data_IF_575894116905
#
_entry.id   IF_575894116905
#
_cell.length_a   1.000
_cell.length_b   1.000
_cell.length_c   1.000
_cell.angle_alpha   90.00
_cell.angle_beta   90.00
_cell.angle_gamma   90.00
#
_symmetry.space_group_name_H-M   'P 1'
#
loop_
_entity.id
_entity.type
_entity.pdbx_description
1 polymer ?
#
# COMPACT_ATOMS: atom_id res chain seq x y z
N UNK A 1 18.02 -13.58 -6.75
CA UNK A 1 17.29 -14.73 -6.49
C UNK A 1 17.58 -16.22 -7.11
N UNK A 2 17.81 -17.39 -5.73
CA UNK A 2 17.49 -18.68 -6.83
C UNK A 2 16.01 -18.94 -6.46
N UNK A 3 14.79 -18.73 -7.15
CA UNK A 3 13.74 -19.04 -6.15
C UNK A 3 12.60 -19.83 -8.09
N UNK A 4 12.32 -20.99 -7.81
CA UNK A 4 11.68 -21.73 -9.14
C UNK A 4 10.02 -21.61 -9.28
N UNK A 5 9.59 -20.66 -8.11
CA UNK A 5 8.07 -19.98 -8.07
C UNK A 5 8.30 -18.55 -7.63
N UNK A 6 7.64 -17.54 -7.99
CA UNK A 6 7.63 -16.31 -7.59
C UNK A 6 5.43 -15.70 -7.19
N UNK A 7 5.73 -15.64 -6.32
CA UNK A 7 3.91 -15.83 -6.05
C UNK A 7 3.13 -14.22 -6.80
N UNK A 8 3.80 -13.17 -6.52
CA UNK A 8 3.57 -12.19 -7.22
C UNK A 8 4.32 -11.76 -7.90
N UNK A 9 4.35 -11.86 -9.59
CA UNK A 9 4.88 -10.99 -10.24
C UNK A 9 4.71 -9.94 -10.87
N UNK A 10 4.91 -8.57 -10.72
CA UNK A 10 4.48 -7.29 -11.36
C UNK A 10 4.99 -6.56 -12.50
N UNK A 11 4.66 -5.78 -13.42
CA UNK A 11 4.49 -5.05 -14.53
C UNK A 11 5.09 -4.16 -14.14
N UNK A 12 6.32 -3.26 -13.90
CA UNK A 12 6.96 -2.22 -13.61
C UNK A 12 6.85 -1.00 -14.67
N UNK A 13 6.03 0.52 -14.23
CA UNK A 13 5.58 1.38 -15.18
C UNK A 13 5.02 1.54 -16.17
N UNK A 14 4.50 0.05 -16.98
CA UNK A 14 3.43 -0.10 -17.46
C UNK A 14 4.52 0.00 -18.87
N UNK A 15 5.54 0.11 -19.18
CA UNK A 15 6.01 0.36 -20.38
C UNK A 15 5.78 -0.77 -20.90
N UNK A 16 5.27 -1.30 -22.16
CA UNK A 16 5.87 -2.46 -23.15
C UNK A 16 4.38 -3.27 -22.26
N UNK A 17 3.85 -2.84 -21.65
CA UNK A 17 2.44 -3.61 -20.52
C UNK A 17 2.17 -4.89 -21.11
N UNK A 18 1.62 -4.64 -22.67
CA UNK A 18 1.13 -5.62 -23.81
C UNK A 18 2.12 -7.34 -23.58
N UNK A 19 3.22 -6.69 -24.13
CA UNK A 19 3.90 -7.74 -24.36
C UNK A 19 4.29 -8.47 -22.81
N UNK A 20 4.80 -7.14 -21.97
CA UNK A 20 5.04 -8.24 -20.68
C UNK A 20 3.98 -9.01 -20.02
N UNK A 21 2.50 -8.66 -20.31
CA UNK A 21 1.76 -9.85 -19.97
C UNK A 21 1.42 -11.09 -20.48
N UNK A 22 1.62 -11.04 -21.91
CA UNK A 22 1.57 -12.32 -22.25
C UNK A 22 2.41 -13.39 -21.74
N UNK A 23 4.21 -12.61 -21.51
CA UNK A 23 4.94 -13.57 -20.85
C UNK A 23 4.61 -14.09 -19.77
N UNK A 24 4.08 -12.97 -18.95
CA UNK A 24 3.54 -13.49 -17.47
C UNK A 24 2.34 -14.38 -17.45
N UNK A 25 1.23 -14.29 -18.13
CA UNK A 25 0.59 -14.97 -18.48
C UNK A 25 1.15 -16.92 -18.93
N UNK A 26 1.94 -16.59 -19.91
CA UNK A 26 2.63 -17.71 -20.07
C UNK A 26 3.47 -18.07 -18.85
N UNK A 27 3.55 -17.78 -17.71
CA UNK A 27 4.57 -18.31 -16.61
C UNK A 27 3.50 -18.48 -16.10
N UNK A 28 2.51 -17.89 -15.78
CA UNK A 28 1.79 -18.50 -14.65
C UNK A 28 1.04 -20.13 -15.12
N UNK A 29 0.46 -19.86 -16.47
CA UNK A 29 0.36 -21.32 -16.87
C UNK A 29 1.27 -22.74 -16.77
N UNK A 30 2.41 -21.94 -17.04
CA UNK A 30 3.74 -23.24 -16.75
C UNK A 30 3.89 -22.88 -14.79
N UNK A 31 2.96 -22.45 -14.32
CA UNK A 31 2.84 -22.90 -12.73
C UNK A 31 4.40 -21.70 -12.10
N UNK A 32 4.85 -20.77 -13.11
CA UNK A 32 6.08 -20.60 -12.29
C UNK A 32 5.42 -18.74 -11.19
N UNK A 33 4.54 -18.68 -11.77
CA UNK A 33 4.20 -17.44 -10.36
C UNK A 33 2.41 -17.63 -10.35
N UNK A 34 1.46 -17.10 -9.16
CA UNK A 34 0.72 -17.33 -8.88
C UNK A 34 0.29 -15.57 -9.55
N UNK A 35 0.25 -14.98 -9.35
CA UNK A 35 -0.35 -13.61 -9.33
C UNK A 35 0.57 -12.89 -10.48
N UNK A 36 -0.27 -12.01 -11.29
CA UNK A 36 0.05 -11.24 -12.01
C UNK A 36 -0.19 -9.94 -11.45
N UNK A 37 0.65 -9.06 -11.48
CA UNK A 37 0.13 -7.52 -10.98
C UNK A 37 0.83 -6.19 -11.59
N UNK A 38 0.81 -4.98 -11.48
CA UNK A 38 1.23 -3.80 -12.19
C UNK A 38 1.15 -3.03 -10.87
N UNK A 39 2.04 -2.01 -11.55
CA UNK A 39 2.59 -0.59 -10.53
C UNK A 39 3.04 0.08 -11.22
N UNK A 40 2.55 1.33 -10.67
CA UNK A 40 2.98 2.93 -10.59
C UNK A 40 2.92 3.53 -9.92
N UNK A 41 3.97 4.68 -9.90
CA UNK A 41 4.50 4.92 -8.77
C UNK A 41 3.64 6.92 -9.11
N UNK A 42 3.52 6.82 -10.34
CA UNK A 42 2.44 8.67 -10.48
C UNK A 42 0.91 8.44 -10.94
N UNK A 43 0.47 8.79 -10.13
CA UNK A 43 -1.13 9.34 -9.98
C UNK A 43 -1.71 9.17 -12.14
N UNK A 44 -1.20 10.13 -12.43
CA UNK A 44 -1.02 10.24 -13.91
C UNK A 44 -1.41 8.83 -14.66
N UNK A 45 -0.76 7.86 -13.96
CA UNK A 45 -1.05 6.51 -14.90
C UNK A 45 -2.07 5.76 -14.22
N UNK A 46 -3.05 6.28 -13.14
CA UNK A 46 -4.13 5.76 -12.56
C UNK A 46 -5.17 5.28 -14.00
N UNK A 47 -5.34 6.09 -14.59
CA UNK A 47 -6.93 5.77 -15.50
C UNK A 47 -6.35 4.40 -16.46
N UNK A 48 -4.59 4.26 -17.02
CA UNK A 48 -4.60 3.34 -17.49
C UNK A 48 -4.47 2.56 -16.72
N UNK A 49 -3.63 1.79 -15.47
CA UNK A 49 -3.86 0.98 -14.48
C UNK A 49 -5.59 0.64 -14.19
N UNK A 50 -6.25 1.30 -13.90
CA UNK A 50 -7.84 1.12 -13.90
C UNK A 50 -8.13 0.14 -15.45
N UNK A 51 -7.93 0.71 -16.71
CA UNK A 51 -8.06 -0.04 -17.85
C UNK A 51 -7.37 -0.83 -17.83
N UNK A 52 -6.39 -1.51 -17.53
CA UNK A 52 -5.71 -2.62 -17.04
C UNK A 52 -6.55 -3.58 -16.22
N UNK A 53 -6.41 -2.89 -14.77
CA UNK A 53 -7.77 -3.98 -14.05
C UNK A 53 -8.97 -4.36 -14.43
N UNK A 54 -9.88 -3.68 -15.64
CA UNK A 54 -10.76 -3.46 -16.02
C UNK A 54 -10.77 -5.03 -17.36
N UNK A 55 -9.74 -5.85 -17.98
CA UNK A 55 -9.43 -6.68 -18.39
C UNK A 55 -9.38 -7.68 -17.97
N UNK A 56 -9.34 -8.33 -16.61
CA UNK A 56 -9.67 -8.63 -15.55
C UNK A 56 -8.15 -9.93 -15.64
N UNK A 57 -7.38 -9.44 -16.35
CA UNK A 57 -6.12 -10.19 -16.44
C UNK A 57 -4.76 -10.15 -15.27
N UNK A 58 -5.03 -9.40 -14.31
CA UNK A 58 -4.49 -9.32 -13.59
C UNK A 58 -5.13 -9.19 -12.01
N UNK A 59 -4.46 -9.63 -10.88
CA UNK A 59 -4.63 -10.26 -9.41
C UNK A 59 -4.67 -9.11 -8.70
N UNK A 60 -2.98 -8.19 -8.79
CA UNK A 60 -2.44 -7.28 -8.13
C UNK A 60 -2.49 -5.91 -8.25
N UNK A 61 -2.74 -4.98 -8.05
CA UNK A 61 -2.07 -3.49 -8.22
C UNK A 61 -1.19 -2.70 -7.12
N UNK A 62 -0.36 -2.34 -7.66
CA UNK A 62 0.83 -1.37 -6.28
C UNK A 62 0.64 -0.05 -6.67
N UNK A 63 0.46 1.04 -5.68
CA UNK A 63 -0.09 1.74 -5.57
C UNK A 63 0.65 2.85 -4.35
N UNK A 64 0.83 4.31 -4.73
CA UNK A 64 0.75 5.22 -3.98
C UNK A 64 0.11 5.78 -3.19
N UNK A 65 -0.15 5.05 -1.69
CA UNK A 65 -1.45 5.77 -0.66
C UNK A 65 -1.55 5.88 0.58
N UNK A 66 -1.45 7.33 1.35
CA UNK A 66 -1.05 7.83 2.91
C UNK A 66 -1.94 8.74 2.89
N UNK A 67 -1.84 9.55 4.17
CA UNK A 67 -2.28 11.18 4.33
C UNK A 67 -2.20 11.78 3.37
N UNK A 68 -1.17 11.89 2.53
CA UNK A 68 -0.63 13.19 1.84
C UNK A 68 -1.22 12.79 1.21
N UNK A 69 -1.80 11.59 0.47
CA UNK A 69 -1.90 11.18 -1.41
C UNK A 69 -3.10 10.15 -1.64
N UNK A 70 -4.26 10.59 -1.53
CA UNK A 70 -5.24 9.77 -1.28
C UNK A 70 -5.98 9.48 -2.97
N UNK A 71 -5.10 9.59 -4.10
CA UNK A 71 -5.99 9.68 -5.30
C UNK A 71 -6.54 8.62 -5.93
N UNK A 72 -5.73 7.52 -5.15
CA UNK A 72 -6.53 6.19 -5.67
C UNK A 72 -8.08 5.88 -4.76
N UNK A 73 -8.25 6.84 -3.69
CA UNK A 73 -9.51 5.71 -3.13
C UNK A 73 -10.68 6.35 -3.20
N UNK A 74 -10.80 7.26 -4.38
CA UNK A 74 -12.38 7.59 -4.47
C UNK A 74 -12.84 6.28 -5.90
N UNK A 75 -11.66 6.11 -6.78
CA UNK A 75 -11.93 5.18 -8.22
C UNK A 75 -11.30 3.99 -8.43
N UNK A 76 -10.19 3.58 -7.73
CA UNK A 76 -9.24 2.60 -7.94
C UNK A 76 -9.30 1.53 -6.69
N UNK A 77 -9.64 2.26 -5.54
CA UNK A 77 -9.67 1.31 -4.40
C UNK A 77 -10.87 0.61 -4.79
N UNK A 78 -11.81 0.94 -4.42
CA UNK A 78 -13.59 0.63 -4.73
C UNK A 78 -13.66 -0.33 -6.01
N UNK A 79 -12.65 -0.13 -7.40
CA UNK A 79 -12.41 -0.98 -8.61
C UNK A 79 -12.04 -2.30 -8.03
N UNK A 80 -10.67 -1.94 -7.32
CA UNK A 80 -10.01 -3.04 -6.78
C UNK A 80 -11.07 -3.92 -5.86
N UNK A 81 -11.70 -3.73 -5.05
CA UNK A 81 -12.78 -4.47 -4.35
C UNK A 81 -13.75 -5.08 -4.85
N UNK A 82 -14.71 -4.61 -5.95
CA UNK A 82 -15.13 -5.20 -6.93
C UNK A 82 -14.48 -6.29 -7.70
N UNK A 83 -13.40 -6.32 -7.81
CA UNK A 83 -12.67 -6.86 -8.58
C UNK A 83 -12.60 -8.02 -8.48
N UNK A 84 -12.23 -8.02 -6.95
CA UNK A 84 -11.26 -8.74 -5.79
C UNK A 84 -9.84 -8.69 -6.21
N UNK A 85 -9.52 -7.85 -6.90
CA UNK A 85 -7.51 -7.03 -6.87
C UNK A 85 -7.29 -7.04 -5.56
N UNK A 86 -5.95 -7.48 -5.54
CA UNK A 86 -5.10 -7.17 -4.33
C UNK A 86 -4.55 -5.87 -4.47
N UNK A 87 -4.40 -4.98 -3.25
CA UNK A 87 -3.95 -3.51 -3.22
C UNK A 87 -2.64 -3.62 -2.23
N UNK A 88 -1.76 -3.38 -2.78
CA UNK A 88 -0.23 -3.79 -2.38
C UNK A 88 -0.27 -1.77 -2.27
N UNK A 89 0.30 -1.37 -1.27
CA UNK A 89 0.37 0.13 -0.54
C UNK A 89 1.91 0.27 -0.84
N UNK A 90 2.86 1.15 -1.77
CA UNK A 90 3.84 1.87 -1.36
C UNK A 90 3.41 3.31 -1.28
N UNK A 91 4.67 3.29 -0.55
CA UNK A 91 5.01 4.63 0.35
C UNK A 91 4.33 5.09 1.49
N UNK A 92 3.51 4.31 1.90
CA UNK A 92 2.82 4.59 3.27
C UNK A 92 3.03 5.89 4.18
N UNK A 93 4.79 5.92 4.33
CA UNK A 93 5.10 6.90 5.41
C UNK A 93 5.22 7.97 4.42
N UNK A 94 4.85 8.26 3.04
CA UNK A 94 5.01 9.61 2.58
C UNK A 94 6.80 9.64 2.44
N UNK A 95 7.45 8.98 1.83
CA UNK A 95 8.92 8.80 1.84
C UNK A 95 9.90 9.14 3.27
N UNK A 96 9.12 8.87 4.91
CA UNK A 96 9.43 9.38 5.70
C UNK A 96 9.11 10.89 5.77
N UNK A 97 8.53 12.04 5.18
CA UNK A 97 8.22 13.46 5.07
C UNK A 97 7.40 12.90 6.26
N UNK A 98 6.44 12.95 6.56
CA UNK A 98 5.53 12.84 7.79
C UNK A 98 6.41 12.76 9.00
N UNK A 99 7.68 11.63 9.26
CA UNK A 99 7.86 11.20 10.07
C UNK A 99 8.71 12.12 10.81
N UNK A 100 9.37 13.10 10.20
CA UNK A 100 10.38 14.45 10.38
C UNK A 100 9.37 15.51 11.30
N UNK A 101 8.39 15.40 10.69
CA UNK A 101 7.12 16.81 11.20
C UNK A 101 6.95 15.66 12.92
N UNK A 102 6.24 15.04 12.76
CA UNK A 102 5.64 14.05 14.26
C UNK A 102 6.61 14.22 15.13
N UNK A 103 8.19 14.32 15.04
CA UNK A 103 9.21 13.94 16.00
C UNK A 103 8.91 14.24 17.28
N UNK A 104 8.05 15.25 17.35
CA UNK A 104 8.19 15.36 18.96
C UNK A 104 6.39 15.99 19.06
N UNK A 105 5.90 16.23 18.34
CA UNK A 105 4.40 16.34 18.44
C UNK A 105 3.18 16.25 17.16
N UNK A 106 2.33 15.83 17.57
CA UNK A 106 1.66 15.66 18.74
C UNK A 106 2.11 14.57 19.16
N UNK A 107 1.55 13.96 20.69
CA UNK A 107 1.55 13.02 21.97
C UNK A 107 0.68 11.69 20.85
N UNK A 108 1.53 10.63 20.87
CA UNK A 108 1.38 9.40 20.50
C UNK A 108 -0.03 8.85 21.57
N UNK A 109 -0.11 9.59 23.31
CA UNK A 109 -0.66 9.06 24.09
C UNK A 109 -2.38 8.24 23.75
N UNK A 110 -2.98 9.00 23.37
CA UNK A 110 -4.44 9.11 22.37
C UNK A 110 -4.34 7.22 21.94
N UNK A 111 -3.15 6.82 20.61
CA UNK A 111 -3.23 5.56 20.36
C UNK A 111 -2.78 4.72 20.81
N UNK A 112 -2.00 4.90 22.03
CA UNK A 112 -1.64 3.72 23.14
C UNK A 112 -2.65 2.28 23.54
N UNK A 113 -3.84 3.13 23.28
CA UNK A 113 -4.98 2.08 23.70
C UNK A 113 -5.07 0.97 22.88
N UNK A 114 -4.43 1.46 21.20
CA UNK A 114 -4.73 0.70 19.88
C UNK A 114 -3.03 -0.32 19.82
N UNK A 115 -2.47 -0.18 20.92
CA UNK A 115 -0.54 -0.71 21.17
C UNK A 115 -0.14 0.28 20.17
N UNK A 116 -0.60 1.15 19.34
CA UNK A 116 0.17 2.26 18.60
C UNK A 116 1.09 3.26 19.90
N UNK A 117 2.35 2.97 19.64
CA UNK A 117 3.31 3.65 20.17
C UNK A 117 4.10 4.72 19.89
N UNK A 118 4.29 4.38 18.39
CA UNK A 118 4.98 5.62 17.35
C UNK A 118 4.19 6.21 16.61
N UNK A 119 4.46 7.16 15.84
CA UNK A 119 4.19 7.80 14.40
C UNK A 119 4.30 6.99 13.30
N UNK A 120 5.35 6.66 13.36
CA UNK A 120 5.31 5.58 11.90
C UNK A 120 4.27 4.27 12.17
N UNK A 121 3.96 3.15 13.20
CA UNK A 121 2.90 2.39 13.89
C UNK A 121 1.48 3.24 13.25
N UNK A 122 1.27 4.33 13.69
CA UNK A 122 0.05 5.20 13.55
C UNK A 122 -0.27 5.50 11.66
N UNK A 123 0.76 5.88 11.19
CA UNK A 123 0.52 5.98 9.86
C UNK A 123 0.25 4.58 9.15
N UNK A 124 0.96 3.56 9.44
CA UNK A 124 0.86 2.28 8.97
C UNK A 124 -0.55 2.04 9.46
N UNK A 125 -1.10 1.83 10.29
CA UNK A 125 -2.40 1.35 10.77
C UNK A 125 -3.59 2.17 10.45
N UNK A 126 -3.40 3.31 10.13
CA UNK A 126 -4.38 4.14 9.18
C UNK A 126 -4.25 3.74 8.02
N UNK A 127 -3.43 3.52 7.18
CA UNK A 127 -3.11 2.70 5.88
C UNK A 127 -3.92 1.28 5.93
N UNK A 128 -3.46 0.55 6.51
CA UNK A 128 -4.16 -1.04 7.06
C UNK A 128 -5.33 -1.19 7.38
N UNK A 129 -5.75 -0.03 8.00
CA UNK A 129 -6.93 -0.24 8.24
C UNK A 129 -8.43 -0.04 7.16
N UNK A 130 -7.78 0.41 6.00
CA UNK A 130 -8.42 0.58 4.79
C UNK A 130 -8.69 -0.65 4.17
N UNK A 131 -10.43 -1.68 4.77
CA UNK A 131 -10.46 -2.72 3.81
C UNK A 131 -9.88 -2.90 2.86
N UNK A 132 -10.03 -2.41 1.64
CA UNK A 132 -9.27 -2.61 0.71
C UNK A 132 -7.82 -2.81 0.05
N UNK A 133 -7.11 -2.29 1.63
CA UNK A 133 -5.89 -2.90 1.06
C UNK A 133 -5.22 -3.62 1.57
N UNK A 134 -4.40 -4.95 0.59
CA UNK A 134 -4.16 -6.17 0.96
C UNK A 134 -2.81 -5.68 2.29
N UNK A 135 -2.11 -5.23 1.80
CA UNK A 135 -0.93 -4.89 2.33
C UNK A 135 -0.27 -3.21 1.91
N UNK A 136 1.18 -3.57 3.24
CA UNK A 136 1.60 -1.85 3.23
C UNK A 136 3.20 -2.13 3.18
N UNK A 137 3.96 -2.09 2.61
CA UNK A 137 5.45 -2.07 1.93
C UNK A 137 6.24 -0.62 2.79
N UNK A 138 6.66 -0.65 3.63
CA UNK A 138 7.05 0.58 4.34
C UNK A 138 8.56 -0.20 4.37
N UNK A 139 9.74 1.07 3.46
CA UNK A 139 11.02 0.89 3.92
C UNK A 139 11.36 1.37 4.44
N UNK A 140 12.83 1.04 5.39
CA UNK A 140 13.61 1.12 6.35
C UNK A 140 15.26 0.61 6.03
N UNK A 141 16.28 0.54 5.87
CA UNK A 141 17.38 0.29 6.07
C UNK A 141 17.73 0.16 7.34
N UNK A 142 17.01 0.25 9.04
CA UNK A 142 17.23 -0.25 10.28
C UNK A 142 16.46 -1.12 10.67
N UNK A 143 16.89 -2.57 10.86
CA UNK A 143 16.34 -4.14 11.55
C UNK A 143 15.03 -3.44 12.45
N UNK A 144 15.40 -2.83 13.37
CA UNK A 144 14.63 -2.28 14.69
C UNK A 144 13.49 -2.11 14.28
N UNK A 145 13.15 -1.14 12.95
CA UNK A 145 12.64 -0.64 12.17
C UNK A 145 11.23 -1.57 11.78
N UNK A 146 11.87 -2.42 11.21
CA UNK A 146 11.03 -3.71 10.66
C UNK A 146 10.68 -4.35 11.21
N UNK A 147 10.86 -4.33 12.59
CA UNK A 147 9.36 -5.23 14.14
C UNK A 147 8.77 -4.07 14.13
N UNK A 148 8.88 -2.86 14.96
CA UNK A 148 7.93 -1.58 14.87
C UNK A 148 7.47 -1.26 14.24
N UNK A 149 7.17 -1.40 12.73
CA UNK A 149 6.24 -1.07 11.47
C UNK A 149 5.66 -2.00 11.75
N UNK A 150 5.85 -3.64 11.50
CA UNK A 150 5.24 -4.61 11.62
C UNK A 150 4.24 -4.54 12.66
N UNK A 151 4.70 -4.05 13.64
CA UNK A 151 3.46 -4.08 14.89
C UNK A 151 2.02 -3.33 14.67
N UNK A 152 2.71 -2.25 13.89
CA UNK A 152 0.49 -1.55 12.64
C UNK A 152 -0.01 -2.58 12.51
N UNK A 153 0.18 -3.61 12.54
CA UNK A 153 -0.44 -4.33 12.20
C UNK A 153 -1.62 -5.14 12.96
N UNK A 154 -0.98 -4.97 14.30
CA UNK A 154 -1.50 -5.52 15.70
C UNK A 154 -2.79 -4.51 16.08
N UNK A 155 -3.10 -3.56 15.69
CA UNK A 155 -3.96 -2.37 15.75
C UNK A 155 -5.30 -3.26 14.87
N UNK A 156 -5.09 -3.76 14.21
CA UNK A 156 -6.30 -4.53 13.52
C UNK A 156 -7.25 -2.96 12.77
N UNK A 157 -8.31 -3.12 12.47
CA UNK A 157 -9.11 -2.17 12.11
C UNK A 157 -9.68 -0.97 13.09
N UNK A 158 -8.87 -0.07 12.71
CA UNK A 158 -8.54 1.21 13.41
C UNK A 158 -10.37 1.86 13.80
N UNK A 159 -11.29 2.23 14.53
CA UNK A 159 -12.32 3.23 14.43
C UNK A 159 -12.05 4.70 13.52
N UNK A 160 -13.18 4.81 13.52
CA UNK A 160 -13.04 5.66 11.85
C UNK A 160 -12.96 7.58 12.68
N UNK A 161 -13.08 7.57 13.84
CA UNK A 161 -12.64 8.44 14.69
C UNK A 161 -10.99 8.61 14.73
N UNK A 162 -10.44 7.78 14.89
CA UNK A 162 -9.00 7.02 15.24
C UNK A 162 -8.56 7.88 14.17
N UNK A 163 -9.10 7.10 13.11
CA UNK A 163 -8.79 7.62 11.67
C UNK A 163 -8.58 8.52 11.36
N UNK A 164 -9.42 9.56 11.81
CA UNK A 164 -9.65 10.61 11.22
C UNK A 164 -8.70 11.62 12.01
N UNK A 165 -8.59 11.40 13.45
CA UNK A 165 -7.32 11.99 14.37
C UNK A 165 -5.86 11.81 13.92
N UNK A 166 -5.79 10.88 13.37
CA UNK A 166 -4.35 10.55 13.21
C UNK A 166 -4.36 11.13 11.78
N UNK A 167 -5.28 11.61 10.84
CA UNK A 167 -4.81 12.22 9.85
C UNK A 167 -5.12 14.13 9.76
N UNK A 168 -5.80 14.49 10.60
CA UNK A 168 -5.64 15.65 11.40
C UNK A 168 -4.42 16.46 11.86
N UNK A 169 -4.12 15.48 12.68
CA UNK A 169 -2.89 15.60 13.82
C UNK A 169 -1.83 15.70 13.02
N UNK A 170 -1.68 14.60 11.80
CA UNK A 170 -0.38 14.55 10.86
C UNK A 170 -0.68 15.79 9.64
N UNK A 171 -1.85 16.53 9.35
CA UNK A 171 -1.74 16.93 8.47
C UNK A 171 -1.76 18.18 9.07
N UNK A 172 -2.18 19.03 10.58
CA UNK A 172 -1.64 20.34 11.23
C UNK A 172 -0.39 20.56 11.58
N UNK A 173 0.71 19.49 11.31
CA UNK A 173 2.07 19.22 11.43
C UNK A 173 2.96 19.25 10.00
N UNK A 174 1.75 19.29 9.19
CA UNK A 174 2.91 19.62 7.71
C UNK A 174 2.82 20.59 6.90
#
# INVERSE_FOLDING_TARGET
MKADHIDVFQIHNLLDWQTHLETLERLKDEGRISVIGITHYTTSAFPEMMRIMRSKRIGSVQVPYNIGNLACTEEMLPLAEELGIGVIVMEPLGQGRFLRQLRRQPSVEPLKEFGLSLWAQALLAWVVSDRRVSVAIPATSRPERIIENAQAGDAGHLPQDVRDYIREETMRCL
#
